data_IF_750461524596
#
_entry.id   IF_750461524596
#
_cell.length_a   1.000
_cell.length_b   1.000
_cell.length_c   1.000
_cell.angle_alpha   90.00
_cell.angle_beta   90.00
_cell.angle_gamma   90.00
#
_symmetry.space_group_name_H-M   'P 1'
#
loop_
_entity.id
_entity.type
_entity.pdbx_description
1 polymer ?
#
# COMPACT_ATOMS: atom_id res chain seq x y z
N UNK A 1 3.24 19.28 7.74
CA UNK A 1 2.90 19.55 6.39
C UNK A 1 1.89 19.03 6.35
N UNK A 2 0.90 19.93 5.44
CA UNK A 2 -0.03 19.40 4.79
C UNK A 2 -0.18 19.15 3.44
N UNK A 3 -1.15 18.07 3.14
CA UNK A 3 -1.27 17.17 2.25
C UNK A 3 -2.74 16.89 1.78
N UNK A 4 -2.96 17.11 0.48
CA UNK A 4 -3.82 17.13 0.06
C UNK A 4 -4.40 15.90 -1.58
N UNK A 5 -5.88 16.11 -0.90
CA UNK A 5 -6.53 14.79 -1.78
C UNK A 5 -7.85 14.88 -2.18
N UNK A 6 -7.78 14.78 -3.57
CA UNK A 6 -8.39 15.49 -4.94
C UNK A 6 -10.04 14.30 -4.34
N UNK A 7 -11.17 14.88 -4.47
CA UNK A 7 -12.26 13.86 -4.93
C UNK A 7 -13.15 14.54 -6.08
N UNK A 8 -13.63 13.63 -6.92
CA UNK A 8 -14.86 13.82 -7.21
C UNK A 8 -15.99 13.97 -6.41
N UNK A 9 -17.04 14.48 -7.07
CA UNK A 9 -18.54 14.77 -6.32
C UNK A 9 -19.29 13.75 -6.84
N UNK A 10 -19.29 12.78 -5.71
CA UNK A 10 -19.43 11.14 -6.02
C UNK A 10 -20.00 11.01 -4.92
N UNK A 11 -20.86 9.60 -4.43
CA UNK A 11 -20.86 8.81 -3.02
C UNK A 11 -19.74 8.29 -2.38
N UNK A 12 -18.74 8.19 -2.66
CA UNK A 12 -17.72 7.96 -1.96
C UNK A 12 -17.36 8.69 -1.58
N UNK A 13 -16.85 10.40 -2.20
CA UNK A 13 -16.62 11.17 -1.65
C UNK A 13 -17.42 12.07 0.28
N UNK A 14 -18.72 11.64 -0.53
CA UNK A 14 -19.47 12.25 0.84
C UNK A 14 -19.43 11.06 1.86
N UNK A 15 -19.10 9.54 1.81
CA UNK A 15 -18.98 8.87 2.71
C UNK A 15 -17.12 9.15 3.48
N UNK A 16 -16.66 9.80 2.31
CA UNK A 16 -15.17 9.34 3.12
C UNK A 16 -15.06 10.93 4.19
N UNK A 17 -16.06 12.10 3.85
CA UNK A 17 -16.12 13.10 4.36
C UNK A 17 -17.33 12.79 5.99
N UNK A 18 -17.95 12.25 5.20
CA UNK A 18 -19.28 11.89 6.57
C UNK A 18 -18.59 11.03 7.71
N UNK A 19 -18.09 9.86 7.30
CA UNK A 19 -17.46 9.13 8.35
C UNK A 19 -16.11 9.06 8.52
N UNK A 20 -15.24 10.57 8.24
CA UNK A 20 -13.88 10.51 7.93
C UNK A 20 -13.10 9.54 7.69
N UNK A 21 -13.53 8.71 6.52
CA UNK A 21 -12.82 7.68 6.21
C UNK A 21 -11.77 7.39 4.64
N UNK A 22 -10.86 7.26 4.84
CA UNK A 22 -9.95 6.99 3.89
C UNK A 22 -10.01 5.18 3.42
N UNK A 23 -10.19 5.55 2.24
CA UNK A 23 -10.52 4.02 1.46
C UNK A 23 -8.52 3.75 0.89
N UNK A 24 -8.60 2.21 0.98
CA UNK A 24 -6.71 2.20 -0.03
C UNK A 24 -7.82 1.39 -0.95
N UNK A 25 -6.96 1.92 -1.80
CA UNK A 25 -7.63 0.88 -3.09
C UNK A 25 -6.22 0.26 -3.93
N UNK A 26 -7.18 -0.75 -4.22
CA UNK A 26 -6.24 -2.01 -4.90
C UNK A 26 -5.77 -1.84 -6.38
N UNK A 27 -4.56 -2.45 -7.30
CA UNK A 27 -3.56 -2.28 -8.17
C UNK A 27 -5.33 -1.97 -9.22
N UNK A 28 -6.44 -2.54 -9.26
CA UNK A 28 -6.99 -2.72 -10.53
C UNK A 28 -7.99 -1.21 -10.48
N UNK A 29 -7.73 -0.75 -9.50
CA UNK A 29 -8.82 0.41 -9.28
C UNK A 29 -8.17 2.04 -9.28
N UNK A 30 -6.53 2.06 -9.03
CA UNK A 30 -5.95 2.69 -9.69
C UNK A 30 -5.81 3.33 -11.37
N UNK A 31 -5.80 4.88 -11.28
CA UNK A 31 -5.79 5.04 -12.79
C UNK A 31 -4.57 4.35 -13.45
N UNK A 32 -3.12 4.24 -13.27
CA UNK A 32 -2.02 3.73 -13.64
C UNK A 32 -1.98 2.70 -13.82
N UNK A 33 -2.12 1.41 -14.62
CA UNK A 33 -1.71 -0.01 -14.54
C UNK A 33 -0.91 -0.28 -14.27
N UNK A 34 0.16 0.39 -14.56
CA UNK A 34 1.81 -0.20 -13.77
C UNK A 34 1.88 -0.09 -12.33
N UNK A 35 0.66 0.72 -11.81
CA UNK A 35 0.88 1.06 -10.16
C UNK A 35 0.82 -0.24 -9.51
N UNK A 36 1.87 -0.29 -8.12
CA UNK A 36 1.54 -1.16 -7.44
C UNK A 36 1.60 -2.55 -7.75
N UNK A 37 2.26 -2.77 -9.40
CA UNK A 37 2.76 -4.16 -10.28
C UNK A 37 4.45 -3.96 -10.23
N UNK A 38 4.61 -4.79 -10.43
CA UNK A 38 6.04 -5.34 -10.24
C UNK A 38 6.46 -7.21 -10.47
N UNK A 39 7.42 -7.22 -10.73
CA UNK A 39 8.09 -9.00 -11.68
C UNK A 39 9.09 -8.95 -10.48
N UNK A 40 8.46 -10.43 -9.77
CA UNK A 40 9.73 -10.85 -8.41
C UNK A 40 10.59 -11.90 -9.52
N UNK A 41 12.25 -11.46 -9.16
CA UNK A 41 12.99 -12.40 -9.74
C UNK A 41 13.87 -12.82 -8.84
N UNK A 42 14.36 -14.43 -9.25
CA UNK A 42 14.75 -15.16 -8.39
C UNK A 42 16.37 -14.79 -8.40
N UNK A 43 17.08 -14.56 -7.30
CA UNK A 43 18.22 -14.12 -7.64
C UNK A 43 19.75 -14.85 -7.58
N UNK A 44 20.63 -14.95 -8.38
CA UNK A 44 21.67 -15.64 -8.66
C UNK A 44 22.61 -15.95 -7.43
N UNK A 45 21.98 -16.10 -6.39
CA UNK A 45 22.40 -16.05 -4.91
C UNK A 45 22.66 -17.63 -4.33
N UNK A 46 23.67 -18.39 -4.13
CA UNK A 46 23.74 -19.62 -3.32
C UNK A 46 23.39 -18.92 -1.74
N UNK A 47 24.08 -18.15 -1.07
CA UNK A 47 23.86 -18.05 0.08
C UNK A 47 22.58 -17.72 0.29
N UNK A 48 21.23 -17.04 -0.74
CA UNK A 48 20.32 -16.73 -0.23
C UNK A 48 19.27 -17.67 -0.34
N UNK A 49 19.66 -19.23 -1.27
CA UNK A 49 18.99 -20.20 -0.82
C UNK A 49 19.23 -20.75 0.43
N UNK A 50 20.76 -20.74 0.95
CA UNK A 50 21.19 -21.65 2.04
C UNK A 50 20.14 -20.68 3.13
N UNK A 51 20.07 -19.47 3.17
CA UNK A 51 19.71 -18.74 4.57
C UNK A 51 17.96 -18.83 4.33
N UNK A 52 17.48 -18.89 2.94
CA UNK A 52 16.47 -19.64 2.87
C UNK A 52 15.74 -20.93 3.54
N UNK A 53 16.73 -22.08 3.12
CA UNK A 53 16.16 -23.42 3.70
C UNK A 53 16.77 -23.66 5.56
N UNK A 54 17.67 -22.43 6.34
CA UNK A 54 17.46 -22.16 7.04
C UNK A 54 16.88 -21.42 8.07
N UNK A 55 15.65 -21.14 7.23
CA UNK A 55 15.09 -20.03 7.95
C UNK A 55 13.60 -20.69 9.19
N UNK A 56 12.96 -19.90 9.75
CA UNK A 56 12.61 -20.42 10.81
C UNK A 56 11.29 -21.23 10.54
N UNK A 57 10.55 -22.74 10.85
CA UNK A 57 10.06 -23.27 9.85
C UNK A 57 8.04 -22.53 11.13
N UNK A 58 7.14 -22.75 10.31
CA UNK A 58 6.02 -22.19 11.30
C UNK A 58 5.75 -23.38 12.02
N UNK A 59 6.13 -24.45 12.13
CA UNK A 59 5.70 -25.69 13.18
C UNK A 59 6.60 -26.98 12.54
N UNK A 60 7.47 -27.66 13.27
CA UNK A 60 7.88 -28.93 12.85
C UNK A 60 7.83 -30.15 12.27
N UNK A 61 6.61 -29.96 11.53
CA UNK A 61 6.33 -30.55 10.34
C UNK A 61 6.70 -29.80 9.02
N UNK A 62 6.46 -28.30 9.14
CA UNK A 62 7.22 -27.92 8.43
C UNK A 62 8.84 -27.14 8.01
N UNK A 63 9.42 -27.98 8.63
CA UNK A 63 10.89 -27.90 9.16
C UNK A 63 11.83 -28.54 8.26
N UNK A 64 12.45 -28.11 7.03
CA UNK A 64 13.22 -28.53 6.08
C UNK A 64 14.36 -29.14 6.40
N UNK A 65 14.92 -28.41 7.86
CA UNK A 65 16.21 -29.40 8.32
C UNK A 65 15.99 -30.24 8.83
N UNK A 66 14.64 -31.21 9.21
CA UNK A 66 14.53 -32.56 9.62
C UNK A 66 14.87 -33.29 8.38
N UNK A 67 15.05 -33.09 6.92
CA UNK A 67 14.66 -33.74 5.49
C UNK A 67 16.22 -33.73 5.22
N UNK A 68 16.65 -32.39 5.08
CA UNK A 68 18.13 -32.37 4.67
C UNK A 68 19.26 -30.97 5.00
N UNK A 69 20.10 -31.58 4.82
CA UNK A 69 21.47 -30.69 5.51
C UNK A 69 21.03 -29.27 4.98
N UNK A 70 20.86 -28.20 5.19
CA UNK A 70 20.71 -26.86 5.29
C UNK A 70 22.14 -25.59 4.34
N UNK A 71 23.34 -26.91 5.03
CA UNK A 71 24.70 -26.11 4.25
C UNK A 71 25.38 -27.24 3.25
N UNK A 72 24.17 -28.16 2.70
CA UNK A 72 24.33 -28.82 1.31
C UNK A 72 25.11 -28.20 0.00
N UNK A 73 26.58 -27.90 -0.39
CA UNK A 73 26.50 -26.91 -1.35
C UNK A 73 25.88 -27.54 -2.62
N UNK A 74 26.19 -28.84 -3.06
CA UNK A 74 25.47 -29.73 -4.08
C UNK A 74 23.69 -29.00 -4.08
N UNK A 75 23.39 -29.73 -2.85
CA UNK A 75 21.83 -29.17 -3.07
C UNK A 75 21.58 -27.35 -3.40
N UNK A 76 22.25 -26.29 -2.76
CA UNK A 76 22.03 -25.28 -2.77
C UNK A 76 22.75 -24.62 -4.14
N UNK A 77 23.60 -24.83 -4.96
CA UNK A 77 24.13 -24.32 -6.11
C UNK A 77 22.78 -25.33 -7.35
N UNK A 78 22.11 -26.78 -7.15
CA UNK A 78 21.41 -27.01 -7.81
C UNK A 78 19.83 -25.92 -7.88
N UNK A 79 19.32 -25.76 -6.76
CA UNK A 79 18.38 -25.37 -6.57
C UNK A 79 18.22 -23.39 -6.96
N UNK A 80 19.54 -22.90 -6.85
CA UNK A 80 19.99 -21.83 -7.78
C UNK A 80 20.09 -22.28 -9.15
N UNK A 81 20.76 -22.89 -9.73
CA UNK A 81 20.77 -23.04 -10.97
C UNK A 81 19.27 -23.07 -11.72
N UNK A 82 18.18 -24.00 -10.50
CA UNK A 82 17.28 -24.00 -11.35
C UNK A 82 16.13 -22.81 -10.95
N UNK A 83 16.21 -22.01 -10.98
CA UNK A 83 15.69 -20.54 -10.29
C UNK A 83 16.12 -19.79 -10.83
N UNK A 84 17.21 -19.93 -11.86
CA UNK A 84 18.05 -19.00 -12.60
C UNK A 84 17.16 -18.47 -13.60
N UNK A 85 17.03 -16.83 -13.86
CA UNK A 85 16.23 -16.40 -14.31
C UNK A 85 14.85 -16.60 -15.00
N UNK A 86 14.13 -17.31 -13.54
CA UNK A 86 13.01 -17.40 -13.27
C UNK A 86 12.08 -15.95 -12.95
N UNK A 87 11.14 -15.97 -13.34
CA UNK A 87 10.16 -14.10 -12.60
C UNK A 87 8.87 -14.85 -12.55
N UNK A 88 8.21 -14.03 -11.81
CA UNK A 88 6.64 -13.75 -11.31
C UNK A 88 6.04 -12.39 -11.62
N UNK A 89 5.18 -12.71 -11.82
CA UNK A 89 4.06 -11.34 -12.11
C UNK A 89 3.35 -11.13 -10.43
N UNK A 90 3.68 -10.33 -10.15
CA UNK A 90 3.56 -9.44 -8.73
C UNK A 90 1.52 -9.62 -8.64
N UNK A 91 1.12 -9.31 -9.89
CA UNK A 91 -0.72 -9.56 -9.62
C UNK A 91 -0.83 -10.90 -10.45
N UNK A 92 -0.80 -11.76 -10.65
CA UNK A 92 -1.68 -12.40 -11.69
C UNK A 92 -0.44 -14.27 -11.70
N UNK A 93 0.86 -14.03 -11.17
CA UNK A 93 1.76 -14.89 -10.82
C UNK A 93 1.55 -15.90 -9.46
N UNK A 94 2.14 -16.81 -9.29
CA UNK A 94 2.24 -18.44 -8.51
C UNK A 94 2.91 -18.65 -8.40
N UNK A 95 3.65 -18.83 -6.61
CA UNK A 95 4.82 -19.22 -6.75
C UNK A 95 4.04 -21.05 -6.90
N UNK A 96 3.57 -21.32 -6.27
CA UNK A 96 3.30 -22.35 -6.66
C UNK A 96 2.93 -23.09 -8.14
N UNK A 97 2.40 -22.31 -8.41
CA UNK A 97 2.24 -22.74 -10.17
C UNK A 97 4.08 -23.20 -10.80
N UNK A 98 4.75 -22.02 -10.11
CA UNK A 98 6.22 -21.87 -10.09
C UNK A 98 7.56 -23.26 -9.85
N UNK A 99 6.65 -23.47 -9.00
CA UNK A 99 7.29 -24.95 -8.34
C UNK A 99 7.12 -26.10 -9.08
N UNK A 100 5.01 -26.09 -9.66
CA UNK A 100 4.99 -27.09 -10.20
C UNK A 100 5.67 -27.64 -11.23
N UNK A 101 5.90 -26.45 -12.16
CA UNK A 101 6.58 -26.42 -13.25
C UNK A 101 8.07 -27.15 -13.18
N UNK A 102 8.49 -27.01 -11.86
CA UNK A 102 9.81 -27.94 -11.50
C UNK A 102 9.86 -28.86 -10.84
N UNK A 103 8.34 -29.53 -10.39
CA UNK A 103 8.32 -30.23 -9.22
C UNK A 103 9.28 -31.72 -9.28
N UNK A 104 9.32 -32.12 -11.37
CA UNK A 104 10.06 -33.68 -10.98
C UNK A 104 11.71 -33.72 -11.16
N UNK A 105 12.06 -32.56 -11.27
CA UNK A 105 13.68 -31.47 -10.75
C UNK A 105 13.58 -31.79 -9.19
N UNK A 106 12.84 -30.88 -8.29
CA UNK A 106 12.91 -30.27 -6.96
C UNK A 106 12.56 -31.80 -6.88
N UNK A 107 11.85 -32.78 -6.78
CA UNK A 107 11.74 -34.10 -6.15
C UNK A 107 12.80 -34.91 -6.48
N UNK A 108 13.68 -35.41 -7.38
CA UNK A 108 14.98 -35.66 -7.65
C UNK A 108 15.79 -35.07 -6.66
N UNK A 109 16.06 -34.17 -6.84
CA UNK A 109 17.29 -32.86 -6.13
C UNK A 109 16.74 -33.29 -4.67
N UNK A 110 15.78 -33.00 -3.99
CA UNK A 110 15.78 -33.76 -2.99
C UNK A 110 15.68 -35.03 -2.07
N UNK A 111 15.27 -35.84 -3.19
CA UNK A 111 15.62 -37.49 -2.85
C UNK A 111 17.00 -37.67 -3.20
N UNK A 112 18.12 -37.05 -3.48
CA UNK A 112 19.45 -37.24 -3.35
C UNK A 112 20.05 -36.33 -2.18
N UNK A 113 19.37 -35.61 -1.45
CA UNK A 113 19.52 -34.87 -0.59
C UNK A 113 18.95 -35.64 0.92
N UNK A 114 18.29 -36.11 0.78
CA UNK A 114 17.72 -36.34 1.98
C UNK A 114 18.67 -37.56 2.90
N UNK A 115 18.73 -36.84 4.33
CA UNK A 115 19.52 -37.15 4.75
C UNK A 115 18.88 -38.33 6.13
N UNK A 116 19.82 -39.44 5.87
CA UNK A 116 19.06 -40.30 6.63
C UNK A 116 19.24 -40.63 8.12
N UNK A 117 18.42 -39.77 9.08
CA UNK A 117 18.40 -39.43 10.37
C UNK A 117 17.79 -40.43 11.13
N UNK A 118 18.62 -41.55 11.28
CA UNK A 118 17.99 -42.63 12.81
C UNK A 118 18.37 -42.49 14.12
N UNK A 119 19.13 -41.22 14.35
CA UNK A 119 18.91 -41.38 15.80
C UNK A 119 18.03 -40.05 16.50
N UNK A 120 17.21 -38.73 16.41
CA UNK A 120 16.78 -38.43 17.32
C UNK A 120 15.36 -37.70 16.87
N UNK A 121 14.40 -38.33 15.97
CA UNK A 121 12.79 -37.72 16.03
C UNK A 121 12.38 -39.11 16.31
N UNK A 122 11.39 -38.37 18.24
CA UNK A 122 10.18 -38.84 18.36
C UNK A 122 8.64 -38.78 17.63
N UNK A 123 8.91 -38.15 16.46
CA UNK A 123 7.78 -37.92 15.78
C UNK A 123 7.56 -38.77 14.52
N UNK A 124 6.99 -40.24 14.86
CA UNK A 124 6.62 -41.18 14.33
C UNK A 124 6.41 -41.01 12.83
N UNK A 125 5.96 -40.01 12.21
CA UNK A 125 5.85 -39.88 10.72
C UNK A 125 7.28 -39.87 9.73
N UNK A 126 8.57 -39.01 10.49
CA UNK A 126 9.96 -39.14 9.95
C UNK A 126 10.74 -40.45 9.82
N UNK A 127 10.16 -41.46 10.69
CA UNK A 127 11.29 -42.91 10.29
C UNK A 127 10.02 -43.31 9.64
N UNK A 128 8.82 -43.58 9.65
CA UNK A 128 8.19 -44.68 8.70
C UNK A 128 8.22 -43.94 7.06
N UNK A 129 8.48 -43.08 6.66
CA UNK A 129 8.52 -42.22 5.52
C UNK A 129 9.58 -42.78 3.86
N UNK A 130 9.45 -42.87 3.09
CA UNK A 130 9.61 -43.04 2.14
C UNK A 130 11.08 -41.82 2.06
N UNK A 131 12.45 -41.88 1.42
CA UNK A 131 13.03 -40.97 0.86
C UNK A 131 11.67 -40.09 -0.39
N UNK A 132 10.93 -40.85 -1.23
CA UNK A 132 10.34 -40.10 -2.09
C UNK A 132 9.22 -39.36 -1.33
N UNK A 133 8.61 -39.63 -0.30
CA UNK A 133 7.45 -38.94 0.55
C UNK A 133 8.45 -38.03 1.38
N UNK A 134 9.18 -38.06 1.88
CA UNK A 134 9.97 -36.81 2.37
C UNK A 134 10.66 -36.04 1.30
N UNK A 135 10.75 -36.09 0.47
CA UNK A 135 11.26 -35.45 -0.77
C UNK A 135 10.45 -34.52 -1.61
N UNK A 136 8.95 -35.07 -1.72
CA UNK A 136 7.31 -34.33 -2.00
C UNK A 136 6.97 -33.26 -1.03
N UNK A 137 7.43 -34.21 0.75
CA UNK A 137 6.85 -32.96 1.56
C UNK A 137 8.23 -31.50 1.79
N UNK A 138 9.49 -32.09 0.96
CA UNK A 138 10.38 -30.71 0.95
C UNK A 138 10.16 -30.18 -0.32
N UNK A 139 9.18 -30.52 -1.30
CA UNK A 139 8.81 -29.55 -2.18
C UNK A 139 7.39 -28.33 -1.65
N UNK A 140 6.47 -29.65 -0.99
CA UNK A 140 5.67 -28.37 -0.12
C UNK A 140 6.49 -27.16 0.39
N UNK A 141 7.52 -27.66 1.12
CA UNK A 141 8.39 -26.63 2.33
C UNK A 141 8.48 -25.55 1.95
N UNK A 142 9.40 -25.78 0.85
CA UNK A 142 10.29 -24.79 0.17
C UNK A 142 9.29 -24.09 -0.82
N UNK A 143 7.81 -24.83 -1.01
CA UNK A 143 7.18 -23.31 -1.57
C UNK A 143 6.33 -22.79 -0.32
N UNK A 144 6.02 -23.00 0.65
CA UNK A 144 5.87 -22.00 1.32
C UNK A 144 6.70 -21.46 2.09
N UNK A 145 8.23 -21.54 2.46
CA UNK A 145 9.40 -20.40 2.56
C UNK A 145 9.30 -19.65 1.34
N UNK A 146 9.50 -19.91 0.23
CA UNK A 146 9.14 -18.75 -1.28
C UNK A 146 8.05 -18.01 -1.17
N UNK A 147 6.74 -18.55 -0.70
CA UNK A 147 5.95 -17.93 -0.73
C UNK A 147 5.45 -16.78 0.55
N UNK A 148 6.26 -16.73 1.30
CA UNK A 148 6.90 -15.64 2.38
C UNK A 148 7.34 -14.18 1.83
N UNK A 149 7.80 -14.51 0.23
CA UNK A 149 8.14 -13.10 -0.47
C UNK A 149 6.94 -12.65 -1.25
N UNK A 150 5.94 -13.14 -1.18
CA UNK A 150 4.47 -12.70 -1.74
C UNK A 150 3.16 -13.25 -1.24
N UNK A 151 3.45 -13.06 0.22
CA UNK A 151 2.15 -13.32 0.72
C UNK A 151 1.52 -12.26 1.13
N UNK A 152 1.66 -11.22 0.70
CA UNK A 152 1.51 -9.90 0.75
C UNK A 152 0.58 -9.02 -0.06
N UNK A 153 -1.03 -8.73 0.05
CA UNK A 153 -1.38 -7.53 -0.80
C UNK A 153 -1.27 -6.59 0.24
N UNK A 154 -1.09 -5.70 -1.21
CA UNK A 154 -1.45 -4.08 -0.80
C UNK A 154 -1.94 -3.19 -1.77
N UNK A 155 -2.73 -2.26 -0.31
CA UNK A 155 -3.64 -1.47 -0.85
C UNK A 155 -2.81 0.00 -0.55
N UNK A 156 -3.34 1.28 -1.14
CA UNK A 156 -2.61 2.44 -1.26
C UNK A 156 -3.59 3.37 -1.31
N UNK A 157 -3.47 4.00 -0.49
CA UNK A 157 -4.13 5.77 0.04
C UNK A 157 -2.81 6.99 -0.46
N UNK A 158 -3.36 7.76 -1.56
CA UNK A 158 -2.32 8.86 -2.10
C UNK A 158 -3.11 9.95 -1.68
N UNK A 159 -2.25 10.87 -1.86
CA UNK A 159 -1.94 12.17 -1.48
C UNK A 159 -1.19 12.84 -2.24
N UNK A 160 -1.26 14.08 -3.01
CA UNK A 160 -0.57 15.31 -3.13
C UNK A 160 -0.08 16.27 -2.28
N UNK A 161 1.43 16.36 -2.70
CA UNK A 161 1.96 17.50 -2.06
C UNK A 161 1.27 19.20 -3.03
N UNK A 162 0.81 19.18 -3.85
CA UNK A 162 0.71 20.27 -4.22
C UNK A 162 -1.02 20.24 -4.89
N UNK A 163 -1.95 21.45 -4.25
CA UNK A 163 -3.43 21.66 -4.60
C UNK A 163 -3.78 21.98 -5.41
N UNK A 164 -3.07 23.00 -6.36
CA UNK A 164 -3.55 24.07 -7.26
C UNK A 164 -2.83 23.14 -8.91
N UNK A 165 -2.30 22.02 -8.83
CA UNK A 165 -1.84 20.86 -9.71
C UNK A 165 -2.97 20.72 -11.24
N UNK A 166 -3.15 21.39 -12.35
CA UNK A 166 -4.33 21.39 -12.91
C UNK A 166 -4.75 19.85 -13.84
N UNK A 167 -3.34 18.94 -13.73
CA UNK A 167 -3.67 17.57 -14.20
C UNK A 167 -4.47 17.31 -13.46
N UNK A 168 -3.90 17.45 -12.05
CA UNK A 168 -4.87 16.94 -10.86
C UNK A 168 -6.03 16.76 -10.82
N UNK A 169 -6.10 18.50 -10.50
CA UNK A 169 -7.84 18.68 -11.15
C UNK A 169 -9.22 18.20 -11.90
N UNK A 170 -7.71 18.11 -13.18
CA UNK A 170 -8.61 17.14 -14.50
C UNK A 170 -9.15 15.62 -14.33
N UNK A 171 -7.77 15.20 -14.00
CA UNK A 171 -8.08 13.60 -13.49
C UNK A 171 -8.69 13.37 -12.12
N UNK A 172 -8.43 13.50 -11.15
CA UNK A 172 -9.19 13.20 -9.90
C UNK A 172 -10.07 14.06 -9.21
N UNK A 173 -10.42 15.55 -9.92
CA UNK A 173 -11.62 16.33 -9.20
C UNK A 173 -12.56 16.32 -10.55
N UNK A 174 -12.70 15.24 -11.53
CA UNK A 174 -13.82 15.71 -12.18
C UNK A 174 -13.93 16.31 -13.16
N UNK A 175 -12.88 17.17 -13.76
CA UNK A 175 -12.60 18.14 -14.68
C UNK A 175 -12.63 19.31 -13.86
N UNK A 176 -12.39 19.53 -12.94
CA UNK A 176 -12.67 20.98 -12.04
C UNK A 176 -14.07 21.00 -11.25
N UNK A 177 -14.76 19.99 -11.21
CA UNK A 177 -16.65 20.15 -10.99
C UNK A 177 -16.61 19.36 -9.11
N UNK A 178 -15.40 18.67 -8.75
CA UNK A 178 -15.15 18.08 -7.31
C UNK A 178 -14.39 19.19 -6.86
N UNK A 179 -13.51 18.93 -5.40
CA UNK A 179 -13.11 19.52 -4.61
C UNK A 179 -11.72 18.89 -3.98
N UNK A 180 -10.87 19.62 -3.41
CA UNK A 180 -9.63 19.15 -2.52
C UNK A 180 -9.89 19.43 -1.33
N UNK A 181 -9.63 18.40 -0.43
CA UNK A 181 -9.40 18.33 1.05
C UNK A 181 -7.54 18.50 1.05
N UNK A 182 -7.95 19.48 2.12
CA UNK A 182 -6.60 20.08 3.11
C UNK A 182 -6.39 18.64 4.06
N UNK A 183 -5.40 18.03 4.51
CA UNK A 183 -5.45 17.34 5.53
C UNK A 183 -3.79 18.30 6.43
N UNK A 184 -4.12 18.07 7.41
CA UNK A 184 -3.24 18.78 8.58
C UNK A 184 -3.05 18.24 10.10
N UNK A 185 -1.92 18.16 10.91
CA UNK A 185 -0.76 18.71 10.45
C UNK A 185 0.16 19.25 11.72
N UNK A 186 0.42 18.38 12.71
CA UNK A 186 0.86 18.31 13.74
C UNK A 186 1.47 17.40 14.46
N UNK A 187 1.53 15.81 13.81
CA UNK A 187 2.22 14.93 14.26
C UNK A 187 3.18 14.16 12.89
N UNK A 188 4.44 14.60 12.35
CA UNK A 188 5.12 13.92 11.80
C UNK A 188 4.49 13.80 9.77
N UNK A 189 5.42 12.53 9.54
CA UNK A 189 5.19 12.19 8.14
C UNK A 189 4.13 10.87 7.94
N UNK A 190 2.73 11.11 8.98
CA UNK A 190 2.44 10.15 9.57
C UNK A 190 1.00 10.28 10.02
N UNK A 191 -0.21 9.27 9.69
CA UNK A 191 -1.29 9.09 10.13
C UNK A 191 -2.20 8.95 11.15
N UNK A 192 -2.73 8.78 11.91
CA UNK A 192 -3.53 8.03 12.88
C UNK A 192 -4.52 7.38 12.39
N UNK A 193 -4.87 6.16 12.41
CA UNK A 193 -5.63 5.74 11.52
C UNK A 193 -6.62 4.89 12.60
N UNK A 194 -8.04 4.79 12.57
CA UNK A 194 -8.35 3.52 13.36
C UNK A 194 -9.25 2.58 12.55
N UNK A 195 -8.86 1.08 12.95
CA UNK A 195 -9.93 0.40 12.04
C UNK A 195 -11.32 0.50 12.05
N UNK A 196 -11.87 1.06 13.02
CA UNK A 196 -13.37 1.59 13.03
C UNK A 196 -13.68 2.41 13.88
N UNK A 197 -14.64 3.31 13.45
CA UNK A 197 -15.00 4.87 13.53
C UNK A 197 -15.04 5.14 15.52
N UNK A 198 -15.87 3.59 15.70
CA UNK A 198 -15.72 3.93 17.51
C UNK A 198 -14.81 2.99 17.95
N UNK A 199 -13.08 2.90 17.29
CA UNK A 199 -12.47 2.28 18.26
C UNK A 199 -11.40 3.29 18.55
N UNK A 200 -11.13 3.32 20.08
CA UNK A 200 -9.94 4.03 20.56
C UNK A 200 -8.43 4.01 20.23
N UNK A 201 -8.37 2.67 19.30
CA UNK A 201 -7.19 2.08 18.97
C UNK A 201 -7.09 2.60 17.61
N UNK A 202 -5.97 3.47 17.48
CA UNK A 202 -5.89 3.93 16.42
C UNK A 202 -3.82 3.61 16.31
N UNK A 203 -3.79 2.80 14.73
CA UNK A 203 -2.12 2.85 14.36
C UNK A 203 -1.61 3.99 13.78
N UNK A 204 -0.27 4.05 14.10
CA UNK A 204 0.35 5.05 13.30
C UNK A 204 0.68 4.28 11.73
N UNK A 205 0.25 5.04 10.83
CA UNK A 205 0.66 5.00 9.27
C UNK A 205 1.32 6.20 8.84
N UNK A 206 2.78 6.14 8.28
CA UNK A 206 3.91 6.36 7.31
C UNK A 206 3.52 6.88 6.26
N UNK A 207 3.27 8.21 6.11
CA UNK A 207 3.10 9.20 4.41
C UNK A 207 4.90 8.78 3.96
N UNK A 208 4.85 8.33 2.72
CA UNK A 208 6.20 7.65 2.12
C UNK A 208 5.86 8.35 0.80
N UNK A 209 6.95 9.09 0.62
CA UNK A 209 7.66 10.01 -0.90
C UNK A 209 7.47 8.82 -2.05
N UNK A 210 7.02 8.85 -3.33
CA UNK A 210 7.09 8.56 -3.97
C UNK A 210 7.80 8.64 -5.10
N UNK A 211 8.69 7.61 -5.57
CA UNK A 211 10.03 8.33 -6.18
C UNK A 211 9.10 8.01 -8.13
N UNK A 212 9.63 9.11 -9.16
CA UNK A 212 9.45 8.72 -10.13
C UNK A 212 10.91 8.28 -11.03
N UNK A 213 10.80 7.13 -11.58
CA UNK A 213 11.70 6.42 -11.91
C UNK A 213 11.25 5.60 -13.30
N UNK A 214 11.97 5.77 -14.38
CA UNK A 214 11.83 5.42 -15.57
C UNK A 214 12.19 3.96 -15.61
N UNK A 215 11.56 2.89 -15.18
CA UNK A 215 12.45 1.15 -15.25
C UNK A 215 10.99 0.63 -14.84
N UNK A 216 11.80 -0.98 -15.24
CA UNK A 216 10.86 -2.00 -14.69
C UNK A 216 10.77 -2.09 -13.24
N UNK A 217 10.14 -2.43 -12.64
CA UNK A 217 9.98 -2.33 -11.04
C UNK A 217 10.68 -3.92 -10.59
N UNK A 218 11.14 -4.90 -10.26
CA UNK A 218 12.00 -5.51 -9.95
C UNK A 218 12.50 -5.76 -8.30
N UNK A 219 11.30 -7.16 -8.02
CA UNK A 219 11.75 -7.22 -6.35
C UNK A 219 12.64 -8.46 -6.10
N UNK A 220 13.48 -8.67 -5.29
CA UNK A 220 13.99 -10.15 -5.04
C UNK A 220 13.05 -10.72 -4.29
N UNK A 221 13.12 -11.90 -4.92
CA UNK A 221 12.13 -13.24 -4.34
C UNK A 221 12.82 -13.78 -3.06
N UNK A 222 14.45 -14.37 -3.01
CA UNK A 222 14.42 -14.61 -1.63
C UNK A 222 14.89 -13.89 -0.81
N UNK A 223 14.93 -12.62 -1.03
CA UNK A 223 16.02 -11.37 0.57
C UNK A 223 14.37 -11.28 0.77
N UNK A 224 13.12 -10.92 -0.09
CA UNK A 224 11.73 -10.97 0.56
C UNK A 224 11.64 -12.03 1.20
N UNK A 225 11.38 -13.44 1.14
CA UNK A 225 11.50 -14.53 1.72
C UNK A 225 11.91 -14.36 3.25
N UNK A 226 13.55 -14.25 3.29
CA UNK A 226 13.83 -13.70 4.37
C UNK A 226 14.02 -12.94 5.26
N UNK A 227 13.81 -11.63 4.60
CA UNK A 227 13.95 -10.32 5.28
C UNK A 227 12.67 -9.67 5.50
N UNK A 228 11.64 -9.82 4.80
CA UNK A 228 10.34 -9.42 4.77
C UNK A 228 9.84 -8.49 3.38
N UNK A 229 8.97 -7.89 3.82
CA UNK A 229 8.55 -6.85 2.36
C UNK A 229 9.28 -5.49 2.23
N UNK A 230 10.21 -5.36 2.75
CA UNK A 230 10.66 -4.22 2.79
C UNK A 230 11.22 -3.69 1.14
N UNK A 231 11.70 -4.27 0.23
CA UNK A 231 11.70 -4.95 -0.81
C UNK A 231 10.35 -4.13 -1.68
N UNK A 232 9.71 -4.85 -1.62
CA UNK A 232 8.67 -4.52 -2.25
C UNK A 232 7.57 -3.11 -2.02
N UNK A 233 7.62 -2.73 -0.81
CA UNK A 233 7.31 -1.38 -0.27
C UNK A 233 7.86 -0.45 -1.15
N UNK A 234 9.41 -0.49 -1.66
CA UNK A 234 10.33 0.16 -1.92
C UNK A 234 9.93 0.22 -3.53
N UNK A 235 9.61 -1.20 -4.00
CA UNK A 235 9.21 -1.26 -5.67
C UNK A 235 8.29 -0.49 -5.89
N UNK A 236 6.97 -0.42 -4.73
CA UNK A 236 5.46 0.50 -4.89
C UNK A 236 5.62 1.83 -4.45
N UNK A 237 6.62 2.08 -4.09
CA UNK A 237 6.90 3.58 -4.14
C UNK A 237 7.40 4.23 -5.49
N UNK A 238 7.64 3.40 -6.32
CA UNK A 238 8.03 4.13 -7.40
C UNK A 238 6.89 4.04 -8.11
N UNK A 239 6.93 4.97 -9.25
CA UNK A 239 6.28 5.35 -10.16
C UNK A 239 6.81 5.80 -11.63
N UNK A 240 6.44 5.64 -12.97
CA UNK A 240 7.16 6.44 -14.34
C UNK A 240 6.65 7.65 -13.97
N UNK A 241 7.91 8.48 -14.41
CA UNK A 241 8.08 9.76 -14.39
C UNK A 241 7.08 10.88 -15.14
N UNK A 242 5.82 10.19 -16.29
CA UNK A 242 4.79 10.87 -17.03
C UNK A 242 3.93 11.37 -15.61
N UNK A 243 3.91 10.55 -14.57
CA UNK A 243 3.23 10.77 -13.15
C UNK A 243 3.64 12.54 -12.19
N UNK A 244 4.64 12.34 -12.22
CA UNK A 244 5.76 13.00 -11.86
C UNK A 244 4.88 14.33 -10.60
N UNK A 245 3.85 14.97 -11.96
CA UNK A 245 2.89 16.10 -11.74
C UNK A 245 2.22 15.89 -10.48
N UNK A 246 1.98 14.12 -10.10
CA UNK A 246 0.98 14.13 -9.02
C UNK A 246 1.34 14.20 -7.44
N UNK A 247 3.04 15.03 -7.62
CA UNK A 247 3.81 15.13 -6.44
C UNK A 247 3.42 13.93 -4.86
N UNK A 248 3.20 12.78 -5.35
CA UNK A 248 2.47 12.08 -4.39
C UNK A 248 3.10 11.69 -3.14
N UNK A 249 2.42 12.09 -2.05
CA UNK A 249 2.79 10.68 -0.90
C UNK A 249 1.50 9.78 -0.32
N UNK A 250 1.92 8.68 0.04
CA UNK A 250 1.30 7.28 -0.02
C UNK A 250 1.29 6.73 0.76
N UNK A 251 0.21 6.46 1.67
CA UNK A 251 0.09 5.08 2.99
C UNK A 251 -0.25 3.83 2.32
N UNK A 252 0.82 2.83 3.11
CA UNK A 252 -0.11 1.42 2.21
C UNK A 252 -0.53 0.48 3.38
N UNK A 253 -1.54 -0.26 3.51
CA UNK A 253 -2.27 -1.19 4.43
C UNK A 253 -1.91 -2.04 3.46
N UNK A 254 -1.27 -3.30 4.55
CA UNK A 254 -0.89 -4.97 3.64
C UNK A 254 -1.72 -5.99 4.50
N UNK A 255 -2.36 -6.51 3.25
CA UNK A 255 -3.36 -7.55 3.72
C UNK A 255 -2.11 -8.79 3.48
N UNK A 256 -1.76 -10.19 5.27
CA UNK A 256 -0.92 -11.04 4.81
C UNK A 256 -1.77 -12.20 4.99
N UNK A 257 -1.57 -13.01 3.66
CA UNK A 257 -1.81 -14.35 3.70
C UNK A 257 -1.11 -15.55 4.13
N UNK A 258 -1.67 -16.80 4.80
CA UNK A 258 -1.05 -17.12 5.41
C UNK A 258 -0.21 -18.26 4.20
N UNK A 259 0.91 -18.82 4.40
CA UNK A 259 2.14 -19.02 3.22
C UNK A 259 1.43 -21.01 3.31
N UNK A 260 1.49 -21.58 4.86
CA UNK A 260 1.05 -22.82 4.09
C UNK A 260 -0.21 -22.91 3.37
N UNK A 261 -1.24 -22.09 3.87
CA UNK A 261 -2.34 -22.07 2.70
C UNK A 261 -1.89 -21.96 0.82
N UNK A 262 -0.98 -20.43 0.75
CA UNK A 262 -0.30 -20.40 -0.71
C UNK A 262 0.22 -22.05 -1.02
N UNK A 263 1.31 -22.75 -0.32
CA UNK A 263 1.77 -23.57 -0.66
C UNK A 263 0.83 -24.86 -0.99
N UNK A 264 -0.31 -25.18 -0.30
CA UNK A 264 -1.26 -26.11 -0.24
C UNK A 264 -2.43 -26.06 -1.41
N UNK A 265 -3.04 -24.67 -1.80
CA UNK A 265 -4.23 -24.29 -2.81
C UNK A 265 -3.94 -22.53 -3.24
N UNK A 266 -4.28 -22.40 -4.64
CA UNK A 266 -4.07 -21.08 -4.88
C UNK A 266 -5.35 -20.21 -4.75
N UNK A 267 -6.52 -20.84 -3.71
CA UNK A 267 -7.63 -20.25 -3.71
C UNK A 267 -7.51 -19.21 -2.42
N UNK A 268 -6.69 -18.04 -2.39
CA UNK A 268 -6.54 -17.07 -1.79
C UNK A 268 -8.09 -16.50 -0.88
N UNK A 269 -8.78 -16.81 0.64
CA UNK A 269 -9.36 -15.78 1.02
C UNK A 269 -9.35 -14.41 0.81
N UNK A 270 -10.66 -13.96 0.61
CA UNK A 270 -10.75 -12.17 0.71
C UNK A 270 -11.34 -11.50 2.02
N UNK A 271 -10.56 -10.69 1.97
CA UNK A 271 -11.09 -10.79 3.54
C UNK A 271 -11.62 -8.77 3.03
N UNK A 272 -12.84 -8.54 2.73
CA UNK A 272 -13.10 -7.01 2.13
C UNK A 272 -13.27 -5.59 3.68
N UNK A 273 -13.05 -6.66 4.63
CA UNK A 273 -12.94 -5.40 5.45
C UNK A 273 -12.10 -4.56 5.96
N UNK A 274 -10.64 -4.94 5.28
CA UNK A 274 -9.44 -4.31 5.51
C UNK A 274 -9.30 -3.06 5.01
N UNK A 275 -9.87 -2.37 4.08
CA UNK A 275 -9.49 -1.43 3.48
C UNK A 275 -10.04 -0.35 3.37
N UNK A 276 -11.07 0.04 4.62
CA UNK A 276 -11.69 1.23 4.99
C UNK A 276 -11.24 1.67 6.69
N UNK A 277 -10.54 2.74 6.74
CA UNK A 277 -9.98 2.93 8.02
C UNK A 277 -10.46 4.45 8.45
N UNK A 278 -10.67 4.48 9.41
CA UNK A 278 -11.26 6.23 9.80
C UNK A 278 -9.99 7.22 10.48
N UNK A 279 -10.17 8.72 10.28
CA UNK A 279 -9.03 9.70 10.21
C UNK A 279 -9.46 10.42 11.33
N UNK A 280 -8.96 10.70 12.39
CA UNK A 280 -9.62 12.04 13.14
C UNK A 280 -10.51 13.20 12.76
N UNK A 281 -11.71 13.67 13.56
CA UNK A 281 -12.87 14.33 12.63
C UNK A 281 -11.40 15.91 12.33
N UNK A 282 -11.19 16.38 13.22
CA UNK A 282 -10.49 17.88 12.99
C UNK A 282 -9.03 17.58 12.08
N UNK A 283 -8.71 16.51 11.52
CA UNK A 283 -7.60 16.05 10.64
C UNK A 283 -8.07 16.59 9.00
N UNK A 284 -8.79 16.43 8.80
CA UNK A 284 -9.44 17.50 7.54
C UNK A 284 -9.49 19.07 8.24
N UNK A 285 -8.67 19.87 7.69
CA UNK A 285 -8.51 21.51 8.08
C UNK A 285 -8.99 22.08 7.47
N UNK A 286 -9.18 21.57 5.82
CA UNK A 286 -10.20 22.63 4.89
C UNK A 286 -10.45 21.95 3.42
N UNK A 287 -10.87 22.59 2.83
CA UNK A 287 -11.56 22.36 1.66
C UNK A 287 -11.44 23.11 0.59
N UNK A 288 -10.84 22.85 -0.86
CA UNK A 288 -10.33 23.85 -2.13
C UNK A 288 -11.56 23.42 -3.33
N UNK A 289 -12.47 23.96 -3.54
CA UNK A 289 -13.61 24.02 -4.31
C UNK A 289 -13.35 24.26 -6.04
N UNK A 290 -13.73 23.37 -6.50
CA UNK A 290 -13.08 23.59 -8.04
C UNK A 290 -13.91 25.01 -8.81
N UNK A 291 -13.67 25.42 -9.70
CA UNK A 291 -14.24 26.87 -10.54
C UNK A 291 -15.94 26.28 -10.94
N UNK A 292 -15.75 24.81 -11.55
CA UNK A 292 -17.23 24.80 -11.80
C UNK A 292 -18.27 23.90 -10.55
N UNK A 293 -17.49 23.94 -9.57
CA UNK A 293 -18.84 23.33 -8.18
C UNK A 293 -20.04 24.64 -8.20
N UNK A 294 -20.91 23.35 -8.03
CA UNK A 294 -22.13 23.93 -7.91
C UNK A 294 -22.64 24.72 -5.80
N UNK A 295 -23.12 25.65 -6.23
CA UNK A 295 -23.51 26.21 -4.54
C UNK A 295 -24.04 25.38 -3.38
N UNK A 296 -25.14 24.13 -4.41
CA UNK A 296 -25.79 23.84 -3.12
C UNK A 296 -24.72 22.37 -3.01
N UNK A 297 -23.95 21.82 -3.73
CA UNK A 297 -22.37 20.86 -3.27
C UNK A 297 -21.55 21.82 -2.31
N UNK A 298 -21.41 22.71 -2.65
CA UNK A 298 -20.28 23.55 -1.57
C UNK A 298 -20.87 23.71 -0.28
N UNK A 299 -22.23 23.82 -0.03
CA UNK A 299 -22.77 23.89 1.26
C UNK A 299 -23.09 22.70 2.01
N UNK A 300 -23.32 21.68 1.10
CA UNK A 300 -23.45 20.03 1.73
C UNK A 300 -22.20 19.47 1.92
N UNK A 301 -21.27 20.05 1.14
CA UNK A 301 -19.80 19.31 1.92
C UNK A 301 -19.86 20.24 3.32
N UNK A 302 -19.80 21.55 3.14
CA UNK A 302 -19.04 22.23 4.27
C UNK A 302 -20.15 22.12 5.59
N UNK A 303 -21.34 21.67 5.19
CA UNK A 303 -22.60 21.27 5.93
C UNK A 303 -22.17 20.04 6.76
N UNK A 304 -21.81 19.16 6.12
CA UNK A 304 -20.91 17.90 6.37
C UNK A 304 -19.82 17.82 7.40
N UNK A 305 -18.54 18.73 6.76
CA UNK A 305 -17.82 19.00 7.96
C UNK A 305 -17.98 19.83 9.22
N UNK A 306 -18.77 20.67 9.15
CA UNK A 306 -19.58 21.66 10.25
C UNK A 306 -19.75 20.40 10.99
N UNK A 307 -20.47 19.45 10.86
CA UNK A 307 -21.43 18.50 11.67
C UNK A 307 -20.47 17.26 11.88
N UNK A 308 -19.88 16.83 11.66
CA UNK A 308 -18.46 16.05 12.07
C UNK A 308 -18.33 16.44 13.59
N UNK A 309 -17.31 17.71 13.40
CA UNK A 309 -16.56 18.41 14.42
C UNK A 309 -18.14 18.79 15.55
N UNK A 310 -19.02 18.30 15.48
CA UNK A 310 -20.05 18.76 16.25
C UNK A 310 -19.58 17.28 17.84
N UNK A 311 -18.96 16.33 17.00
CA UNK A 311 -18.60 15.21 17.92
C UNK A 311 -16.99 15.05 17.90
N UNK A 312 -16.42 15.85 17.92
CA UNK A 312 -14.90 16.10 18.28
C UNK A 312 -15.07 16.34 19.48
N UNK A 313 -14.36 15.86 19.79
CA UNK A 313 -13.39 16.27 21.59
C UNK A 313 -13.26 17.69 21.46
N UNK A 314 -12.35 18.48 20.45
CA UNK A 314 -12.17 19.80 20.11
C UNK A 314 -13.10 20.24 19.41
N UNK A 315 -13.87 21.31 19.30
CA UNK A 315 -14.31 21.69 18.10
C UNK A 315 -13.24 22.68 17.59
N UNK A 316 -12.43 22.25 16.41
CA UNK A 316 -11.66 23.25 15.58
C UNK A 316 -12.59 23.76 14.54
N UNK A 317 -12.08 24.93 14.41
CA UNK A 317 -12.44 25.68 12.88
C UNK A 317 -11.71 25.26 11.69
N UNK A 318 -12.45 25.29 10.43
CA UNK A 318 -11.87 24.60 9.02
C UNK A 318 -12.31 26.01 8.39
N UNK A 319 -10.75 25.49 7.39
CA UNK A 319 -11.16 26.81 5.66
C UNK A 319 -11.83 26.31 4.70
N UNK A 320 -12.56 26.97 4.09
CA UNK A 320 -13.01 27.15 2.99
C UNK A 320 -12.98 27.98 1.64
N UNK A 321 -11.89 27.48 0.59
CA UNK A 321 -11.56 28.03 -0.35
C UNK A 321 -12.79 27.77 -1.76
N UNK A 322 -13.19 29.00 -2.67
CA UNK A 322 -13.27 28.50 -3.97
C UNK A 322 -12.05 28.96 -4.80
N UNK A 323 -11.90 28.58 -6.10
CA UNK A 323 -11.13 28.51 -7.12
C UNK A 323 -11.84 29.22 -7.91
N UNK A 324 -11.33 29.59 -9.02
CA UNK A 324 -11.68 30.60 -10.35
C UNK A 324 -10.05 30.13 -11.20
N UNK A 325 -10.69 29.42 -12.88
CA UNK A 325 -9.63 29.33 -13.94
C UNK A 325 -9.37 31.06 -14.50
N UNK A 326 -8.04 31.56 -14.57
CA UNK A 326 -7.95 33.05 -15.39
C UNK A 326 -7.49 32.58 -16.49
N UNK A 327 -7.30 33.87 -17.60
CA UNK A 327 -7.25 33.32 -18.81
C UNK A 327 -6.65 32.55 -19.23
N UNK A 328 -5.63 32.36 -18.44
CA UNK A 328 -4.13 31.61 -19.01
C UNK A 328 -4.32 30.41 -18.67
N UNK A 329 -5.61 29.80 -17.59
CA UNK A 329 -5.97 28.49 -17.78
C UNK A 329 -5.41 27.97 -16.72
N UNK A 330 -4.95 29.11 -15.69
CA UNK A 330 -4.33 28.61 -14.07
C UNK A 330 -5.16 28.78 -13.21
N UNK A 331 -5.01 27.87 -12.28
CA UNK A 331 -5.84 27.85 -11.04
C UNK A 331 -5.52 28.89 -9.93
N UNK A 332 -6.59 29.74 -9.71
CA UNK A 332 -6.55 30.69 -8.25
C UNK A 332 -7.12 30.44 -7.18
N UNK A 333 -6.98 30.61 -6.39
CA UNK A 333 -7.99 30.98 -4.90
C UNK A 333 -8.69 32.63 -5.17
N UNK A 334 -9.79 31.60 -5.70
CA UNK A 334 -11.07 33.31 -5.28
C UNK A 334 -11.26 33.92 -4.40
N UNK A 335 -11.33 32.87 -3.19
CA UNK A 335 -12.43 33.28 -2.25
C UNK A 335 -11.22 32.44 -0.92
N UNK A 336 -11.40 33.29 0.12
CA UNK A 336 -10.61 32.01 1.39
C UNK A 336 -11.42 32.32 2.74
N UNK A 337 -12.09 31.15 3.62
CA UNK A 337 -13.22 31.64 4.54
C UNK A 337 -12.33 30.80 5.46
N UNK A 338 -12.84 31.31 6.88
CA UNK A 338 -12.59 30.25 8.04
C UNK A 338 -14.23 29.99 8.52
N UNK A 339 -14.52 28.76 8.69
CA UNK A 339 -15.79 28.23 9.33
C UNK A 339 -15.85 27.96 10.45
N UNK A 340 -16.60 28.88 10.99
CA UNK A 340 -16.30 28.33 12.84
C UNK A 340 -17.39 27.25 13.63
N UNK A 341 -18.88 27.20 13.04
CA UNK A 341 -19.39 26.17 13.34
C UNK A 341 -20.58 25.84 12.97
N UNK A 342 -21.46 24.82 13.15
CA UNK A 342 -22.57 24.07 12.50
C UNK A 342 -23.35 24.76 11.78
N UNK A 343 -23.59 26.88 12.12
CA UNK A 343 -24.19 27.50 11.09
C UNK A 343 -24.08 27.94 9.91
N UNK A 344 -22.51 27.40 9.72
CA UNK A 344 -21.79 27.95 8.70
C UNK A 344 -21.12 29.60 8.61
N UNK A 345 -21.22 30.30 10.26
CA UNK A 345 -20.73 31.33 10.18
C UNK A 345 -19.28 31.66 9.48
N UNK A 346 -18.95 32.41 8.62
CA UNK A 346 -17.92 33.41 8.15
C UNK A 346 -17.01 34.08 8.86
N UNK A 347 -15.59 33.66 8.68
CA UNK A 347 -14.53 34.93 9.10
C UNK A 347 -13.86 34.73 7.58
N UNK A 348 -13.88 35.90 6.58
CA UNK A 348 -13.38 35.91 5.20
C UNK A 348 -12.19 36.41 5.92
N UNK A 349 -11.37 36.26 4.49
CA UNK A 349 -9.92 36.82 4.75
C UNK A 349 -9.15 37.14 3.13
N UNK A 350 -8.61 38.24 3.33
CA UNK A 350 -8.53 39.56 2.04
C UNK A 350 -7.22 39.99 2.31
N UNK A 351 -6.70 40.32 0.91
CA UNK A 351 -5.36 40.51 0.64
C UNK A 351 -4.32 39.86 1.46
N UNK A 352 -3.33 40.33 2.07
CA UNK A 352 -2.58 40.11 3.03
C UNK A 352 -2.75 38.64 3.69
N UNK A 353 -3.96 39.09 4.40
CA UNK A 353 -4.25 37.62 5.43
C UNK A 353 -4.23 36.68 4.52
N UNK A 354 -4.93 36.57 3.58
CA UNK A 354 -5.27 35.06 2.76
C UNK A 354 -4.10 34.77 2.12
N UNK A 355 -3.04 35.68 1.70
CA UNK A 355 -1.94 35.39 1.37
C UNK A 355 -0.99 34.90 2.74
N UNK A 356 -0.81 34.86 3.85
CA UNK A 356 -0.25 34.58 4.84
C UNK A 356 -0.97 33.21 5.16
N UNK A 357 -2.34 32.89 5.54
CA UNK A 357 -3.48 31.80 4.93
C UNK A 357 -3.20 30.74 4.33
N UNK A 358 -2.87 30.97 3.27
CA UNK A 358 -2.42 30.22 2.01
C UNK A 358 -0.96 29.57 1.97
N UNK A 359 0.01 30.63 2.41
CA UNK A 359 1.51 29.88 2.41
C UNK A 359 1.58 29.22 4.10
N UNK A 360 0.25 29.52 4.98
CA UNK A 360 0.39 28.19 6.39
C UNK A 360 0.34 27.08 5.59
N UNK A 361 -0.57 26.70 4.71
CA UNK A 361 -1.31 26.07 4.77
C UNK A 361 -0.70 25.24 3.02
N UNK A 362 0.58 25.31 2.99
CA UNK A 362 1.52 25.01 1.54
C UNK A 362 0.56 25.15 0.52
N UNK A 363 -0.60 25.77 0.40
CA UNK A 363 -1.27 26.25 -0.85
C UNK A 363 -0.63 27.61 -1.65
N UNK A 364 0.50 27.11 -2.54
CA UNK A 364 1.60 28.60 -3.13
C UNK A 364 0.63 27.81 -4.59
N UNK A 365 0.59 29.26 -5.40
CA UNK A 365 0.68 28.90 -6.55
C UNK A 365 1.92 28.65 -7.57
N UNK A 366 2.12 27.92 -7.91
CA UNK A 366 3.36 27.48 -8.51
C UNK A 366 3.72 29.28 -9.04
N UNK A 367 4.77 29.48 -8.64
CA UNK A 367 5.50 30.98 -8.43
C UNK A 367 6.46 31.11 -9.79
N UNK A 368 6.18 31.51 -11.01
CA UNK A 368 6.91 31.72 -12.30
C UNK A 368 8.37 31.15 -12.38
#
# INVERSE_FOLDING_TARGET
MPIFKYYRPNHYFEKAIRYNELYFSANHELNDPNDLKATYYFEDSPELWKRLLSSDSISPVWNISLHVSCNDDELISQLNSLFKDVEIDSLTGSVRETIKSKEPELKDLFERSIIDNTEHNDSDFSQKSSKKDRASLCVLIITELLARAINHNFYSVSFSKNALELKMWAHYADGFKGCVLIYGGADGPTINLRPHLMSDTHQVYPLREVKYIDSSKKIPLLECATKGKAKVEEAFLQKNSFWDYESELRIFTIEEIKTHFMAASDQTPKNPRQRIFHHGTNFIVGVIFGPRVEDSYQRAVEATLASNRQYADEKLPFFSFNTVLDPQGRLEISTAAKVIDQTLFRQIFEHEEKQKLLQGLGIINASR
#
